data_IF_268761152309
#
_entry.id   IF_268761152309
#
_cell.length_a   1.000
_cell.length_b   1.000
_cell.length_c   1.000
_cell.angle_alpha   90.00
_cell.angle_beta   90.00
_cell.angle_gamma   90.00
#
_symmetry.space_group_name_H-M   'P 1'
#
loop_
_entity.id
_entity.type
_entity.pdbx_description
1 polymer ?
#
# COMPACT_ATOMS: atom_id res chain seq x y z
N UNK A 1 2.30 -11.41 15.98
CA UNK A 1 2.01 -10.16 15.48
C UNK A 1 1.02 -9.42 16.69
N UNK A 2 1.26 -8.01 16.47
CA UNK A 2 0.61 -7.13 17.52
C UNK A 2 -0.99 -7.50 16.86
N UNK A 3 -1.91 -7.06 17.60
CA UNK A 3 -3.09 -7.28 17.67
C UNK A 3 -3.32 -5.75 16.48
N UNK A 4 -4.52 -6.11 15.92
CA UNK A 4 -5.21 -4.55 14.59
C UNK A 4 -5.28 -3.72 15.34
N UNK A 5 -5.12 -2.08 14.80
CA UNK A 5 -6.26 -1.34 15.96
C UNK A 5 -7.35 -1.54 15.13
N UNK A 6 -8.65 -1.23 16.04
CA UNK A 6 -9.69 -1.27 15.65
C UNK A 6 -10.47 0.61 16.27
N UNK A 7 -11.23 0.93 15.25
CA UNK A 7 -12.07 2.20 15.12
C UNK A 7 -13.48 2.46 15.06
N UNK A 8 -13.57 3.17 16.02
CA UNK A 8 -15.66 3.01 16.06
C UNK A 8 -16.21 3.45 14.68
N UNK A 9 -15.86 4.47 14.62
CA UNK A 9 -16.29 5.35 13.23
C UNK A 9 -15.22 5.86 12.48
N UNK A 10 -15.60 6.67 11.42
CA UNK A 10 -15.18 7.78 10.64
C UNK A 10 -13.99 8.51 11.48
N UNK A 11 -15.31 9.06 12.30
CA UNK A 11 -14.67 10.18 12.98
C UNK A 11 -14.07 10.16 14.01
N UNK A 12 -13.41 8.79 15.13
CA UNK A 12 -13.26 8.87 16.00
C UNK A 12 -11.75 8.33 15.19
N UNK A 13 -11.40 7.82 13.91
CA UNK A 13 -10.46 7.32 13.11
C UNK A 13 -9.73 8.39 12.59
N UNK A 14 -10.34 9.63 12.16
CA UNK A 14 -10.19 10.90 11.78
C UNK A 14 -9.65 11.39 12.76
N UNK A 15 -9.90 11.79 14.50
CA UNK A 15 -9.54 12.27 15.33
C UNK A 15 -7.80 11.59 15.62
N UNK A 16 -7.74 10.32 15.55
CA UNK A 16 -6.45 9.78 16.09
C UNK A 16 -5.20 10.15 14.63
N UNK A 17 -5.83 10.36 13.81
CA UNK A 17 -4.93 10.51 12.74
C UNK A 17 -4.16 12.10 13.11
N UNK A 18 -4.91 12.88 13.39
CA UNK A 18 -4.69 14.47 13.87
C UNK A 18 -3.89 14.12 14.88
N UNK A 19 -4.39 13.57 15.63
CA UNK A 19 -3.23 13.40 17.05
C UNK A 19 -1.70 12.91 16.67
N UNK A 20 -1.80 11.80 16.01
CA UNK A 20 -0.69 11.46 16.12
C UNK A 20 0.19 12.08 14.59
N UNK A 21 0.01 12.68 13.61
CA UNK A 21 -0.03 13.48 12.64
C UNK A 21 1.49 13.84 12.61
N UNK A 22 2.44 14.48 13.62
CA UNK A 22 3.55 14.73 13.92
C UNK A 22 4.45 13.36 14.15
N UNK A 23 4.11 12.23 14.71
CA UNK A 23 4.83 11.27 14.88
C UNK A 23 4.83 10.22 13.49
N UNK A 24 3.31 10.19 12.88
CA UNK A 24 3.38 9.83 11.64
C UNK A 24 4.49 10.52 10.39
N UNK A 25 4.68 11.27 10.62
CA UNK A 25 5.59 12.22 9.54
C UNK A 25 7.01 11.61 9.68
N UNK A 26 7.30 11.49 10.74
CA UNK A 26 8.86 11.09 11.08
C UNK A 26 9.43 10.05 10.66
N UNK A 27 8.29 9.16 10.54
CA UNK A 27 8.97 7.45 9.66
C UNK A 27 9.55 8.38 7.96
N UNK A 28 9.31 9.33 7.38
CA UNK A 28 9.59 9.66 6.17
C UNK A 28 10.75 10.81 6.17
N UNK A 29 11.20 10.73 7.69
CA UNK A 29 12.33 11.08 7.51
C UNK A 29 13.53 10.02 7.37
N UNK A 30 13.43 9.01 7.05
CA UNK A 30 14.26 7.44 6.62
C UNK A 30 14.74 8.11 5.63
N UNK A 31 15.66 7.08 5.30
CA UNK A 31 16.49 6.71 4.08
C UNK A 31 17.15 5.71 3.59
N UNK A 32 16.77 5.35 2.41
CA UNK A 32 17.53 4.21 1.49
C UNK A 32 18.52 5.00 0.87
N UNK A 33 19.56 3.94 1.32
CA UNK A 33 20.73 4.69 -0.15
C UNK A 33 20.58 3.97 -1.83
N UNK A 34 19.98 2.72 -1.82
CA UNK A 34 19.87 2.14 -3.04
C UNK A 34 18.39 1.90 -3.39
N UNK A 35 18.04 1.27 -4.53
CA UNK A 35 17.06 1.12 -4.63
C UNK A 35 16.72 -0.58 -4.27
N UNK A 36 18.12 -1.27 -4.46
CA UNK A 36 17.79 -2.62 -3.06
C UNK A 36 17.20 -2.32 -2.19
N UNK A 37 17.47 -1.67 -1.48
CA UNK A 37 17.28 -1.48 0.11
C UNK A 37 15.93 -1.01 0.25
N UNK A 38 15.36 -0.42 -0.74
CA UNK A 38 13.91 0.03 -0.20
C UNK A 38 13.42 -1.33 -1.13
N UNK A 39 13.73 -1.91 -2.07
CA UNK A 39 13.18 -2.83 -2.54
C UNK A 39 12.91 -3.78 -1.32
N UNK A 40 13.86 -4.42 -0.56
CA UNK A 40 14.23 -5.13 1.02
C UNK A 40 13.53 -4.89 1.64
N UNK A 41 13.25 -3.68 1.78
CA UNK A 41 12.57 -3.01 3.26
C UNK A 41 11.01 -3.02 2.79
N UNK A 42 10.83 -3.50 1.50
CA UNK A 42 8.78 -3.40 1.05
C UNK A 42 8.20 -4.45 1.26
N UNK A 43 8.92 -5.82 1.48
CA UNK A 43 8.53 -6.65 1.97
C UNK A 43 8.67 -7.61 3.03
N UNK A 44 8.21 -7.84 3.70
CA UNK A 44 8.77 -9.14 5.33
C UNK A 44 8.35 -10.60 4.66
N UNK A 45 9.01 -11.25 5.89
CA UNK A 45 8.74 -12.86 5.43
C UNK A 45 7.16 -13.08 5.43
N UNK A 46 6.26 -12.53 6.25
CA UNK A 46 5.21 -12.61 6.58
C UNK A 46 4.20 -12.28 5.19
N UNK A 47 4.81 -11.39 4.47
CA UNK A 47 3.93 -10.79 3.08
C UNK A 47 3.62 -12.22 2.16
N UNK A 48 4.51 -12.77 2.47
CA UNK A 48 4.49 -14.04 0.91
C UNK A 48 3.61 -15.25 1.59
N UNK A 49 3.68 -15.63 3.07
CA UNK A 49 3.07 -16.63 4.00
C UNK A 49 2.29 -17.46 3.42
N UNK A 50 1.12 -16.75 2.53
CA UNK A 50 -0.02 -17.43 1.74
C UNK A 50 0.21 -17.79 0.13
N UNK A 51 1.57 -17.93 0.08
CA UNK A 51 1.54 -18.11 -1.33
C UNK A 51 2.81 -19.51 -1.55
N UNK A 52 1.81 -20.58 -0.69
CA UNK A 52 2.54 -21.73 -1.04
C UNK A 52 2.28 -22.41 -1.64
N UNK A 53 3.89 -23.84 -2.11
CA UNK A 53 3.89 -24.51 -3.51
C UNK A 53 4.13 -23.65 -4.39
N UNK A 54 4.63 -22.72 -4.61
CA UNK A 54 5.02 -21.74 -5.56
C UNK A 54 6.25 -22.54 -6.44
N UNK A 55 6.21 -22.78 -7.68
CA UNK A 55 7.41 -23.18 -8.50
C UNK A 55 8.72 -22.14 -8.35
N UNK A 56 8.54 -21.10 -7.94
CA UNK A 56 9.40 -20.08 -7.48
C UNK A 56 9.29 -19.25 -6.45
N UNK A 57 10.50 -18.94 -5.69
CA UNK A 57 10.53 -18.13 -4.19
C UNK A 57 9.62 -16.85 -4.78
N UNK A 58 8.28 -16.56 -3.97
CA UNK A 58 7.39 -15.57 -4.12
C UNK A 58 8.30 -14.57 -3.87
N UNK A 59 9.13 -14.24 -2.60
CA UNK A 59 9.93 -12.72 -2.68
C UNK A 59 10.92 -12.36 -3.58
N UNK A 60 11.61 -13.84 -3.92
CA UNK A 60 12.47 -13.57 -4.55
C UNK A 60 11.91 -13.04 -6.20
N UNK A 61 10.80 -13.16 -6.57
CA UNK A 61 9.97 -12.74 -8.04
C UNK A 61 9.78 -11.59 -7.77
N UNK A 62 9.32 -11.26 -6.64
CA UNK A 62 8.86 -9.54 -6.60
C UNK A 62 10.19 -9.34 -6.57
N UNK A 63 11.21 -9.65 -5.90
CA UNK A 63 12.24 -8.61 -5.92
C UNK A 63 12.69 -8.35 -6.91
N UNK A 64 13.51 -9.49 -7.28
CA UNK A 64 13.67 -9.29 -9.01
C UNK A 64 13.19 -8.44 -9.58
N UNK A 65 11.95 -8.52 -9.89
CA UNK A 65 11.20 -7.80 -10.47
C UNK A 65 11.20 -6.17 -10.33
N UNK A 66 11.14 -5.73 -9.66
CA UNK A 66 11.43 -4.37 -8.39
C UNK A 66 12.03 -3.84 -9.03
N UNK A 67 13.52 -4.39 -8.32
CA UNK A 67 14.72 -3.86 -8.73
C UNK A 67 14.94 -3.53 -10.76
N UNK A 68 14.49 -4.61 -10.96
CA UNK A 68 14.97 -4.48 -12.72
C UNK A 68 13.78 -3.65 -13.27
N UNK A 69 12.64 -3.26 -12.79
CA UNK A 69 11.52 -2.37 -13.26
C UNK A 69 12.36 -0.67 -12.53
N UNK A 70 12.73 -0.53 -11.48
CA UNK A 70 13.55 0.98 -10.90
C UNK A 70 14.50 1.00 -11.33
N UNK A 71 15.72 0.20 -11.65
CA UNK A 71 16.88 0.67 -12.32
C UNK A 71 16.46 0.94 -14.20
N UNK A 72 15.48 0.74 -14.28
CA UNK A 72 14.91 1.46 -15.86
C UNK A 72 15.00 2.91 -15.23
N UNK A 73 15.55 3.79 -15.89
CA UNK A 73 15.34 5.31 -15.75
C UNK A 73 13.77 5.78 -16.12
N UNK A 74 13.46 5.52 -17.16
CA UNK A 74 12.06 5.76 -17.48
C UNK A 74 11.07 5.53 -16.62
N UNK A 75 11.30 4.41 -15.79
CA UNK A 75 10.92 4.34 -14.41
C UNK A 75 10.73 5.46 -13.66
N UNK A 76 11.96 5.64 -13.23
CA UNK A 76 11.87 6.60 -12.33
C UNK A 76 11.15 8.25 -12.86
N UNK A 77 12.06 8.84 -14.21
CA UNK A 77 11.32 10.04 -14.55
C UNK A 77 9.90 9.80 -14.91
N UNK A 78 9.37 8.64 -15.25
CA UNK A 78 7.64 8.90 -14.90
C UNK A 78 7.54 9.28 -13.67
N UNK A 79 7.82 8.02 -12.41
CA UNK A 79 7.15 8.34 -11.36
C UNK A 79 7.32 9.98 -10.71
N UNK A 80 8.38 10.10 -10.77
CA UNK A 80 9.09 11.76 -10.58
C UNK A 80 8.06 12.40 -11.11
N UNK A 81 7.73 12.56 -12.78
CA UNK A 81 6.79 13.13 -13.04
C UNK A 81 5.21 13.67 -13.02
N UNK A 82 5.45 12.80 -11.81
CA UNK A 82 3.58 12.26 -11.63
C UNK A 82 3.35 13.96 -11.00
N UNK A 83 2.22 14.97 -10.85
CA UNK A 83 1.64 16.11 -10.41
C UNK A 83 -0.11 15.71 -9.94
N UNK A 84 -0.82 14.47 -9.83
CA UNK A 84 -1.68 14.81 -9.87
C UNK A 84 -1.96 12.89 -9.47
N UNK A 85 -3.42 13.03 -8.48
CA UNK A 85 -3.66 11.35 -8.04
C UNK A 85 -4.38 10.42 -9.17
N UNK A 86 -4.68 11.37 -10.20
CA UNK A 86 -5.29 10.54 -11.61
C UNK A 86 -3.75 10.10 -12.07
N UNK A 87 -3.01 11.10 -12.21
CA UNK A 87 -1.49 10.61 -13.12
C UNK A 87 -1.34 9.07 -12.01
N UNK A 88 -0.89 9.28 -11.04
CA UNK A 88 -0.52 8.17 -10.10
C UNK A 88 -1.41 6.65 -10.20
N UNK A 89 -3.08 7.31 -9.93
CA UNK A 89 -3.54 6.08 -10.02
C UNK A 89 -3.23 4.99 -11.76
N UNK A 90 -2.94 5.60 -12.77
CA UNK A 90 -2.62 5.22 -14.13
C UNK A 90 -1.37 4.39 -14.23
N UNK A 91 -0.71 5.54 -13.43
CA UNK A 91 0.83 5.15 -13.55
C UNK A 91 1.10 3.75 -12.66
N UNK A 92 0.27 3.59 -11.60
CA UNK A 92 0.50 2.54 -10.77
C UNK A 92 -0.35 1.42 -11.17
N UNK A 93 -1.60 1.40 -11.67
CA UNK A 93 -2.22 0.70 -12.37
C UNK A 93 -1.03 -0.61 -13.31
N UNK A 94 -0.36 0.67 -14.77
CA UNK A 94 0.39 0.01 -15.47
C UNK A 94 1.65 -0.68 -14.34
N UNK A 95 2.29 -0.45 -13.77
CA UNK A 95 2.66 -1.03 -12.62
C UNK A 95 2.51 -1.98 -11.61
N UNK A 96 1.02 -2.33 -11.07
CA UNK A 96 0.85 -3.40 -10.72
C UNK A 96 0.56 -4.32 -12.40
N UNK A 97 0.28 -4.03 -13.12
CA UNK A 97 0.41 -4.92 -14.58
C UNK A 97 1.59 -5.54 -15.02
N UNK A 98 2.51 -4.90 -14.98
CA UNK A 98 4.09 -5.04 -14.26
C UNK A 98 4.48 -6.56 -14.08
N UNK A 99 3.70 -6.41 -12.73
CA UNK A 99 4.26 -7.10 -11.72
C UNK A 99 3.50 -8.66 -12.01
N UNK A 100 2.23 -8.46 -12.75
CA UNK A 100 1.26 -9.16 -13.08
C UNK A 100 1.84 -10.09 -13.94
N UNK A 101 2.03 -9.64 -15.24
CA UNK A 101 2.68 -9.80 -16.21
C UNK A 101 4.40 -10.68 -16.15
N UNK A 102 5.13 -10.05 -15.15
CA UNK A 102 6.19 -10.99 -14.46
C UNK A 102 6.32 -12.18 -13.74
N UNK A 103 5.04 -11.85 -12.95
CA UNK A 103 4.85 -12.69 -12.17
C UNK A 103 4.65 -14.51 -12.83
N UNK A 104 3.21 -13.74 -13.94
CA UNK A 104 3.26 -15.41 -14.79
C UNK A 104 4.26 -15.54 -15.75
N UNK A 105 5.10 -15.06 -16.02
CA UNK A 105 6.10 -15.44 -17.04
C UNK A 105 7.26 -16.31 -15.60
N UNK A 106 6.97 -15.95 -14.91
CA UNK A 106 8.01 -16.37 -13.92
C UNK A 106 7.53 -17.69 -13.21
N UNK A 107 5.99 -17.75 -12.79
CA UNK A 107 5.25 -18.77 -11.82
C UNK A 107 4.29 -19.44 -12.65
N UNK A 108 3.97 -19.37 -14.17
CA UNK A 108 3.24 -19.96 -14.77
C UNK A 108 2.15 -19.70 -14.95
N UNK A 109 0.97 -19.92 -15.49
CA UNK A 109 0.07 -19.36 -16.17
C UNK A 109 -1.24 -19.79 -14.67
N UNK A 110 -1.38 -21.06 -14.37
CA UNK A 110 -1.84 -21.77 -13.39
C UNK A 110 -1.67 -21.01 -12.06
N UNK A 111 -0.49 -19.94 -12.02
CA UNK A 111 -0.28 -20.09 -10.54
C UNK A 111 -0.05 -18.29 -10.49
N UNK A 112 -1.29 -17.77 -10.69
CA UNK A 112 -1.34 -16.12 -10.84
C UNK A 112 -1.51 -15.59 -9.72
N UNK A 113 -1.02 -14.48 -9.41
CA UNK A 113 -1.11 -13.61 -8.48
C UNK A 113 -2.52 -13.03 -8.09
N UNK A 114 -2.87 -13.39 -7.08
CA UNK A 114 -4.42 -12.96 -6.89
C UNK A 114 -4.59 -10.98 -7.38
N UNK A 115 -5.91 -10.80 -7.33
CA UNK A 115 -6.10 -9.32 -7.40
C UNK A 115 -5.54 -8.56 -6.27
N UNK A 116 -5.63 -8.92 -4.88
CA UNK A 116 -5.45 -8.09 -3.72
C UNK A 116 -3.78 -7.70 -3.29
N UNK A 117 -3.06 -9.15 -3.35
CA UNK A 117 -1.98 -8.83 -3.30
C UNK A 117 -1.03 -8.53 -4.49
N UNK A 118 -1.76 -8.34 -5.80
CA UNK A 118 -0.87 -7.89 -7.09
C UNK A 118 -1.09 -6.25 -6.73
N UNK A 119 -2.14 -5.56 -5.75
CA UNK A 119 -1.82 -3.97 -5.27
C UNK A 119 -1.55 -3.94 -4.64
N UNK A 120 -1.21 -4.84 -3.49
CA UNK A 120 -0.92 -4.61 -1.95
C UNK A 120 0.75 -4.63 -2.46
N UNK A 121 1.51 -5.66 -3.14
CA UNK A 121 2.96 -5.32 -3.13
C UNK A 121 3.35 -3.73 -3.76
N UNK A 122 3.00 -3.73 -5.01
CA UNK A 122 3.52 -2.46 -5.63
C UNK A 122 3.38 -1.38 -4.68
N UNK A 123 2.17 -1.05 -3.47
CA UNK A 123 1.97 -0.18 -2.74
C UNK A 123 3.10 0.24 -1.82
N UNK A 124 3.27 -1.11 -1.45
CA UNK A 124 4.57 -1.41 -0.24
C UNK A 124 5.87 -0.94 -0.57
N UNK A 125 6.05 -1.29 -1.75
CA UNK A 125 7.36 -1.06 -2.67
C UNK A 125 7.03 0.50 -3.11
N UNK A 126 6.30 1.48 -3.12
CA UNK A 126 6.18 2.68 -3.50
C UNK A 126 6.46 3.59 -1.96
N UNK A 127 5.53 2.87 -0.66
CA UNK A 127 5.91 3.51 0.73
C UNK A 127 7.12 3.24 0.89
N UNK A 128 8.40 2.26 0.25
CA UNK A 128 9.67 2.89 0.86
C UNK A 128 11.06 3.41 -0.44
N UNK A 129 10.00 3.20 -1.45
CA UNK A 129 10.64 4.00 -3.13
C UNK A 129 10.69 5.25 -2.27
N UNK A 130 9.60 5.82 -1.85
CA UNK A 130 9.52 7.21 -2.06
C UNK A 130 10.32 8.02 -0.77
N UNK A 131 11.07 7.44 0.07
CA UNK A 131 12.07 7.32 1.16
C UNK A 131 13.45 7.46 0.73
N UNK A 132 13.61 6.53 -0.62
CA UNK A 132 15.32 6.58 -1.57
C UNK A 132 15.46 7.65 -1.74
N UNK A 133 17.07 7.91 -1.61
CA UNK A 133 17.67 9.26 -1.61
C UNK A 133 17.72 10.19 -2.75
N UNK A 134 17.47 9.10 -3.88
CA UNK A 134 16.95 9.52 -5.12
C UNK A 134 15.75 10.04 -5.77
N UNK A 135 15.27 10.44 -4.86
CA UNK A 135 13.83 10.94 -4.67
C UNK A 135 14.05 12.68 -3.85
N UNK A 136 13.90 13.23 -4.31
CA UNK A 136 14.44 14.46 -3.32
C UNK A 136 13.39 15.15 -2.84
N UNK A 137 13.92 16.30 -1.46
CA UNK A 137 12.51 16.06 -0.88
C UNK A 137 11.46 16.80 -1.34
N UNK A 138 11.53 17.46 -1.99
CA UNK A 138 9.87 18.50 -2.66
C UNK A 138 9.28 17.43 -3.51
N UNK A 139 9.80 16.11 -4.77
CA UNK A 139 9.00 15.18 -4.87
C UNK A 139 8.29 14.06 -4.12
N UNK A 140 9.48 13.56 -3.16
CA UNK A 140 9.11 12.91 -1.95
C UNK A 140 7.72 13.45 -0.94
N UNK A 141 7.53 15.18 -0.96
CA UNK A 141 6.72 15.64 -0.14
C UNK A 141 5.39 15.68 -1.18
N UNK A 142 5.46 15.82 -2.23
CA UNK A 142 4.45 15.51 -3.43
C UNK A 142 3.99 14.49 -3.50
N UNK A 143 4.63 13.25 -4.05
CA UNK A 143 4.01 11.75 -4.30
C UNK A 143 4.10 11.07 -3.01
N UNK A 144 3.94 11.23 -1.50
CA UNK A 144 3.38 10.89 -0.70
C UNK A 144 1.74 11.12 -0.24
N UNK A 145 2.06 12.57 -0.96
CA UNK A 145 0.62 12.56 -1.09
C UNK A 145 -0.53 12.18 -2.05
N UNK A 146 0.24 10.98 -2.85
CA UNK A 146 -0.79 9.90 -4.14
C UNK A 146 -0.76 8.96 -3.46
N UNK A 147 0.29 8.15 -2.97
CA UNK A 147 0.60 7.10 -2.41
C UNK A 147 -0.68 5.98 -1.54
N UNK A 148 -0.95 5.51 -2.82
CA UNK A 148 -1.93 4.28 -2.11
C UNK A 148 -1.76 3.60 -0.69
N UNK A 149 -2.86 2.97 0.12
CA UNK A 149 -2.35 2.41 0.85
C UNK A 149 -2.49 0.88 0.92
N UNK A 150 -1.35 0.04 1.51
CA UNK A 150 -1.33 -0.81 0.95
C UNK A 150 -2.91 -1.71 2.51
N UNK A 151 -3.36 -2.24 0.96
CA UNK A 151 -4.84 -3.32 2.44
C UNK A 151 -4.34 -4.36 2.57
N UNK A 152 -4.13 -4.30 3.72
CA UNK A 152 -3.88 -5.96 4.44
C UNK A 152 -4.99 -6.08 5.85
N UNK A 153 -4.72 -7.08 6.77
CA UNK A 153 -5.25 -7.25 7.64
C UNK A 153 -5.20 -5.94 8.87
N UNK A 154 -4.56 -5.35 9.16
CA UNK A 154 -4.19 -3.91 9.74
C UNK A 154 -5.18 -3.12 9.43
N UNK A 155 -5.02 -3.02 8.23
CA UNK A 155 -5.60 -1.51 7.16
C UNK A 155 -6.88 -1.89 7.30
N UNK A 156 -7.38 -2.75 6.74
CA UNK A 156 -8.84 -3.74 6.56
C UNK A 156 -9.73 -3.40 7.97
N UNK A 157 -9.03 -3.83 8.89
CA UNK A 157 -9.65 -3.63 10.54
C UNK A 157 -9.82 -2.17 10.91
N UNK A 158 -8.79 -1.62 10.74
CA UNK A 158 -8.90 -0.40 10.84
C UNK A 158 -10.73 0.64 9.88
N UNK A 159 -10.42 0.59 9.18
CA UNK A 159 -11.24 1.00 8.46
C UNK A 159 -13.05 0.48 8.40
N UNK A 160 -12.78 -0.85 8.92
CA UNK A 160 -13.77 -1.86 9.13
C UNK A 160 -14.99 -1.31 9.53
N UNK A 161 -15.07 -0.56 10.30
CA UNK A 161 -16.53 0.30 10.98
C UNK A 161 -16.14 1.74 10.26
N UNK A 162 -15.62 2.26 9.32
CA UNK A 162 -16.05 3.37 8.78
C UNK A 162 -16.67 3.41 7.58
N UNK A 163 -17.15 1.93 7.39
CA UNK A 163 -17.98 2.06 6.05
C UNK A 163 -19.42 2.90 6.28
N UNK A 164 -19.57 3.93 5.92
CA UNK A 164 -21.02 5.09 6.16
C UNK A 164 -21.10 5.09 4.41
N UNK A 165 -22.52 4.52 4.59
CA UNK A 165 -23.90 4.82 3.70
C UNK A 165 -23.95 3.58 2.56
N UNK A 166 -24.85 3.58 2.05
CA UNK A 166 -25.54 2.36 1.36
C UNK A 166 -24.39 2.32 -0.06
N UNK A 167 -24.12 3.34 -1.02
CA UNK A 167 -23.17 2.99 -1.86
C UNK A 167 -21.67 2.47 -1.51
N UNK A 168 -21.44 2.70 -0.71
CA UNK A 168 -19.77 1.99 -0.16
C UNK A 168 -20.67 0.47 0.30
N UNK A 169 -21.20 0.26 0.99
CA UNK A 169 -21.64 -0.83 1.65
C UNK A 169 -22.20 -2.03 0.51
N UNK A 170 -22.35 -1.66 -0.81
CA UNK A 170 -22.91 -2.06 -1.90
C UNK A 170 -21.50 -2.60 -2.89
N UNK A 171 -20.94 -1.56 -2.94
CA UNK A 171 -19.68 -2.38 -3.87
C UNK A 171 -18.29 -3.03 -2.82
N UNK A 172 -18.10 -2.43 -1.59
CA UNK A 172 -17.17 -3.24 -0.28
C UNK A 172 -17.82 -4.33 0.36
N UNK A 173 -18.72 -4.55 0.59
CA UNK A 173 -19.29 -4.85 1.30
C UNK A 173 -18.93 -5.36 2.95
N UNK A 174 -19.49 -6.18 3.76
CA UNK A 174 -19.07 -6.27 4.80
C UNK A 174 -17.82 -6.59 5.01
N UNK A 175 -16.58 -5.84 5.70
CA UNK A 175 -15.20 -6.42 5.92
C UNK A 175 -15.24 -6.75 7.30
N UNK A 176 -15.29 -8.17 7.09
CA UNK A 176 -15.32 -9.37 8.24
C UNK A 176 -13.77 -9.10 9.57
N UNK A 177 -14.43 -9.47 10.70
CA UNK A 177 -13.39 -9.52 11.78
C UNK A 177 -12.05 -9.83 11.58
N UNK A 178 -11.68 -11.01 10.47
CA UNK A 178 -10.46 -11.29 10.43
C UNK A 178 -10.02 -11.40 8.75
N UNK A 179 -10.15 -10.04 8.45
CA UNK A 179 -10.00 -9.87 6.71
C UNK A 179 -8.67 -10.58 6.40
N UNK A 180 -8.85 -11.38 5.04
CA UNK A 180 -7.41 -11.65 4.71
C UNK A 180 -7.50 -10.91 3.24
N UNK A 181 -5.87 -10.79 2.91
CA UNK A 181 -5.86 -9.98 1.46
C UNK A 181 -6.78 -10.64 0.27
N UNK A 182 -7.47 -11.68 0.48
CA UNK A 182 -8.30 -12.16 -0.63
C UNK A 182 -9.93 -11.08 -0.34
N UNK A 183 -10.11 -10.43 0.69
CA UNK A 183 -11.26 -9.53 0.57
C UNK A 183 -11.24 -8.86 -0.30
N UNK A 184 -10.21 -7.76 -0.81
CA UNK A 184 -10.30 -6.98 -1.98
C UNK A 184 -9.95 -7.80 -3.30
N UNK A 185 -11.17 -8.27 -3.80
CA UNK A 185 -10.93 -9.17 -4.94
C UNK A 185 -11.21 -8.83 -6.41
N UNK A 186 -11.35 -7.33 -6.73
CA UNK A 186 -11.18 -6.42 -7.79
C UNK A 186 -11.18 -5.38 -7.44
N UNK A 187 -11.07 -4.60 -8.61
CA UNK A 187 -10.87 -2.61 -9.12
C UNK A 187 -11.40 -1.96 -8.28
N UNK A 188 -12.76 -2.50 -8.15
CA UNK A 188 -14.24 -1.76 -7.73
C UNK A 188 -14.10 -1.51 -6.25
N UNK A 189 -13.66 -2.68 -5.86
CA UNK A 189 -13.65 -3.26 -3.97
C UNK A 189 -12.71 -2.16 -3.88
N UNK A 190 -11.56 -2.29 -4.26
CA UNK A 190 -10.29 -1.42 -4.17
C UNK A 190 -10.05 -0.53 -4.25
N UNK A 191 -10.91 0.08 -5.40
CA UNK A 191 -10.70 1.56 -5.84
C UNK A 191 -12.16 2.48 -4.46
N UNK A 192 -13.01 2.09 -4.24
CA UNK A 192 -13.48 2.21 -2.70
C UNK A 192 -13.30 2.14 -1.72
N UNK A 193 -12.30 1.24 -1.36
CA UNK A 193 -11.65 1.61 -0.50
C UNK A 193 -10.51 2.62 -0.56
N UNK A 194 -9.89 2.74 -1.06
CA UNK A 194 -8.48 4.17 -1.77
C UNK A 194 -9.89 5.38 -1.43
N UNK A 195 -10.85 4.99 -2.17
CA UNK A 195 -11.70 6.55 -1.94
C UNK A 195 -12.33 6.71 -0.21
N UNK A 196 -12.94 6.01 0.36
CA UNK A 196 -12.98 5.80 1.23
C UNK A 196 -12.05 6.83 2.46
N UNK A 197 -10.52 5.88 2.23
CA UNK A 197 -9.39 6.27 3.16
C UNK A 197 -9.15 7.51 2.81
N UNK A 198 -8.96 8.03 1.61
CA UNK A 198 -8.90 9.58 0.97
C UNK A 198 -9.75 10.59 1.79
N UNK A 199 -11.14 9.98 1.52
CA UNK A 199 -12.06 10.97 2.16
C UNK A 199 -11.70 11.13 4.01
N UNK A 200 -11.54 10.68 4.69
CA UNK A 200 -11.33 9.91 6.14
C UNK A 200 -9.90 11.13 6.39
N UNK A 201 -8.66 10.91 5.40
CA UNK A 201 -7.59 11.38 5.45
C UNK A 201 -7.60 12.86 4.92
N UNK A 202 -8.24 13.12 4.46
CA UNK A 202 -8.82 14.77 3.71
C UNK A 202 -9.28 15.38 5.20
N UNK A 203 -10.17 14.98 5.32
CA UNK A 203 -10.89 15.57 6.78
C UNK A 203 -9.78 15.61 7.91
N UNK A 204 -8.96 14.54 7.95
CA UNK A 204 -8.16 14.81 8.70
C UNK A 204 -6.52 15.38 8.55
N UNK A 205 -7.17 16.06 7.57
CA UNK A 205 -5.26 16.70 6.86
C UNK A 205 -4.30 16.13 6.91
N UNK A 206 -4.36 15.47 6.22
CA UNK A 206 -2.81 14.60 6.48
C UNK A 206 -2.52 14.00 4.83
N UNK A 207 -2.11 13.30 4.51
CA UNK A 207 -1.79 11.89 3.15
C UNK A 207 -2.27 10.82 3.49
N UNK A 208 -2.77 10.25 3.11
CA UNK A 208 -3.51 9.20 3.35
C UNK A 208 -2.94 7.84 3.26
N UNK A 209 -1.84 8.07 2.83
CA UNK A 209 -0.38 6.78 3.68
C UNK A 209 -0.22 7.06 4.87
N UNK A 210 -0.34 8.04 5.26
CA UNK A 210 -0.61 7.96 7.01
C UNK A 210 -1.32 7.02 7.81
N UNK A 211 -1.92 6.14 7.08
CA UNK A 211 -3.44 5.49 7.49
C UNK A 211 -2.50 4.27 8.30
N UNK A 212 -1.29 3.85 7.02
CA UNK A 212 -0.99 2.59 6.92
C UNK A 212 -0.03 2.54 8.44
N UNK A 213 0.47 3.60 8.60
CA UNK A 213 1.51 4.14 9.25
C UNK A 213 0.80 4.29 11.15
N UNK A 214 -0.35 4.41 10.97
CA UNK A 214 -1.13 4.95 12.41
C UNK A 214 -2.14 2.94 12.63
N UNK A 215 -2.51 2.34 11.11
CA UNK A 215 -2.88 0.85 11.42
C UNK A 215 -2.09 -0.61 11.87
N UNK A 216 -0.47 -0.11 11.18
CA UNK A 216 0.42 -0.89 10.94
C UNK A 216 1.51 -0.95 11.95
N UNK A 217 2.57 0.34 12.38
CA UNK A 217 3.50 0.54 12.63
C UNK A 217 3.18 1.18 14.40
N UNK A 218 2.26 1.86 14.36
CA UNK A 218 1.84 2.15 15.95
C UNK A 218 1.19 0.79 16.36
N UNK A 219 0.72 -0.37 16.14
CA UNK A 219 0.35 -1.50 16.35
C UNK A 219 1.61 -2.20 17.13
N UNK A 220 2.60 -2.09 15.86
CA UNK A 220 4.12 -2.68 16.45
C UNK A 220 4.91 -2.05 17.16
N UNK A 221 4.54 -0.41 18.05
CA UNK A 221 5.55 0.40 18.33
C UNK A 221 5.37 0.02 20.01
N UNK A 222 3.88 -0.80 20.19
CA UNK A 222 3.67 -1.26 21.06
C UNK A 222 4.74 -2.07 22.02
N UNK A 223 6.18 -2.33 21.80
CA UNK A 223 6.61 -3.12 22.43
C UNK A 223 7.88 -2.21 23.10
#
# INVERSE_FOLDING_TARGET
MSAPLTFRDSEHLCKQLKKCKNLLYRWFDGHHETIEDAVLGSVGGNTFRSFKHMPHKPSAVFREWAIRKFHKEKTIVSLLGISSQSEYDGWLHKLTQSLHNSWKRRMGSQNLIPYGPRKKLPNLLLKQMVIWEGIGKSQRKRLMRFLHVPLDRHTLVAIRNCIEGDHDRRVIGRIPRNPTMGFVKNEAVYQQIQNLIRAITKRAGVPHILLDFLAWDMAHSKK
#
